data_IF_802808178821
#
_entry.id   IF_802808178821
#
_cell.length_a   1.000
_cell.length_b   1.000
_cell.length_c   1.000
_cell.angle_alpha   90.00
_cell.angle_beta   90.00
_cell.angle_gamma   90.00
#
_symmetry.space_group_name_H-M   'P 1'
#
loop_
_entity.id
_entity.type
_entity.pdbx_description
1 polymer ?
#
# COMPACT_ATOMS: atom_id res chain seq x y z
N UNK A 1 7.79 48.47 40.01
CA UNK A 1 6.92 47.52 40.09
C UNK A 1 7.52 46.18 39.27
N UNK A 2 7.67 45.03 39.92
CA UNK A 2 8.80 44.07 39.30
C UNK A 2 8.08 42.81 38.47
N UNK A 3 8.02 42.67 37.06
CA UNK A 3 6.91 41.89 36.21
C UNK A 3 7.37 40.22 36.73
N UNK A 4 6.51 39.90 36.51
CA UNK A 4 6.17 38.82 36.78
C UNK A 4 5.79 37.60 35.71
N UNK A 5 6.70 36.90 35.37
CA UNK A 5 7.01 35.97 33.69
C UNK A 5 6.70 34.49 34.28
N UNK A 6 5.54 34.08 33.74
CA UNK A 6 4.79 33.14 33.90
C UNK A 6 5.05 32.14 32.16
N UNK A 7 5.55 30.59 32.82
CA UNK A 7 6.04 29.76 32.13
C UNK A 7 5.24 28.54 32.04
N UNK A 8 4.95 27.97 31.15
CA UNK A 8 3.75 26.73 31.22
C UNK A 8 4.34 25.86 31.56
N UNK A 9 3.84 24.56 32.29
CA UNK A 9 4.69 23.58 33.23
C UNK A 9 4.55 22.73 32.08
N UNK A 10 5.85 21.98 32.18
CA UNK A 10 5.77 20.57 31.50
C UNK A 10 5.43 19.44 31.95
N UNK A 11 4.58 18.43 31.44
CA UNK A 11 3.56 17.46 31.74
C UNK A 11 4.70 16.54 32.55
N UNK A 12 3.82 16.01 33.83
CA UNK A 12 4.20 14.99 34.70
C UNK A 12 5.09 13.62 34.00
N UNK A 13 6.26 12.89 34.44
CA UNK A 13 6.96 12.00 33.77
C UNK A 13 6.93 10.89 34.55
N UNK A 14 6.02 10.04 34.71
CA UNK A 14 5.41 8.97 35.15
C UNK A 14 6.24 7.45 34.97
N UNK A 15 7.13 7.38 36.07
CA UNK A 15 8.13 6.75 37.13
C UNK A 15 7.56 5.11 35.96
N UNK A 16 8.37 4.32 35.43
CA UNK A 16 8.51 2.93 34.99
C UNK A 16 8.72 1.96 35.83
N UNK A 17 7.13 0.91 35.52
CA UNK A 17 6.76 0.22 36.25
C UNK A 17 6.94 -0.82 35.12
N UNK A 18 8.04 -1.20 34.55
CA UNK A 18 8.37 -1.87 33.39
C UNK A 18 8.09 -3.50 33.66
N UNK A 19 7.30 -3.66 32.95
CA UNK A 19 6.62 -5.06 32.03
C UNK A 19 5.34 -6.10 31.94
N UNK A 20 4.71 -5.14 33.07
CA UNK A 20 3.17 -6.01 32.67
C UNK A 20 1.98 -5.34 31.73
N UNK A 21 2.51 -3.88 31.69
CA UNK A 21 1.54 -3.23 30.94
C UNK A 21 1.84 -2.54 29.30
N UNK A 22 3.25 -3.22 29.17
CA UNK A 22 3.47 -2.87 27.84
C UNK A 22 2.88 -4.31 26.13
N UNK A 23 2.14 -4.73 27.07
CA UNK A 23 1.23 -5.70 25.42
C UNK A 23 0.08 -5.30 25.79
N UNK A 24 -0.80 -4.21 26.44
CA UNK A 24 -1.95 -4.30 26.37
C UNK A 24 -1.69 -2.54 25.71
N UNK A 25 -1.07 -1.29 25.94
CA UNK A 25 -0.76 -0.12 25.08
C UNK A 25 -0.58 -0.39 23.87
N UNK A 26 0.75 -1.52 23.45
CA UNK A 26 0.84 -1.55 22.28
C UNK A 26 -0.50 -2.02 21.39
N UNK A 27 -0.83 -2.79 21.96
CA UNK A 27 -2.31 -3.52 21.15
C UNK A 27 -3.34 -2.38 20.68
N UNK A 28 -2.94 -1.24 21.79
CA UNK A 28 -4.53 -0.32 22.01
C UNK A 28 -3.88 1.17 20.35
N UNK A 29 -2.67 0.88 20.61
CA UNK A 29 -2.18 2.85 19.71
C UNK A 29 -2.07 1.48 18.86
N UNK A 30 -1.31 0.07 18.22
CA UNK A 30 -1.56 -0.36 16.82
C UNK A 30 -3.11 -0.23 16.35
N UNK A 31 -4.09 -0.82 17.55
CA UNK A 31 -5.18 -0.96 17.05
C UNK A 31 -6.14 0.59 16.65
N UNK A 32 -5.73 1.94 17.40
CA UNK A 32 -6.13 3.16 17.25
C UNK A 32 -5.20 3.65 15.62
N UNK A 33 -3.80 3.35 15.39
CA UNK A 33 -3.23 3.90 14.62
C UNK A 33 -3.65 2.62 13.08
N UNK A 34 -4.17 1.77 13.30
CA UNK A 34 -4.46 1.06 11.86
C UNK A 34 -6.03 1.70 12.05
N UNK A 35 -7.10 1.84 12.76
CA UNK A 35 -8.14 2.46 12.87
C UNK A 35 -8.15 4.06 11.83
N UNK A 36 -6.98 4.85 12.42
CA UNK A 36 -7.13 5.88 11.75
C UNK A 36 -5.93 5.29 10.24
N UNK A 37 -5.13 4.76 10.21
CA UNK A 37 -4.75 4.30 8.74
C UNK A 37 -5.96 3.96 7.55
N UNK A 38 -7.14 3.21 8.42
CA UNK A 38 -8.10 2.17 7.69
C UNK A 38 -9.26 3.38 7.49
N UNK A 39 -9.46 4.80 8.39
CA UNK A 39 -9.95 5.56 7.53
C UNK A 39 -9.52 6.48 6.36
N UNK A 40 -7.96 6.50 6.86
CA UNK A 40 -8.26 7.44 5.30
C UNK A 40 -7.20 6.97 4.22
N UNK A 41 -7.25 5.08 3.95
CA UNK A 41 -7.54 4.85 3.35
C UNK A 41 -8.00 5.07 1.84
N UNK A 42 -8.75 5.99 1.59
CA UNK A 42 -9.10 7.02 0.59
C UNK A 42 -8.75 7.73 0.35
N UNK A 43 -7.69 8.60 0.94
CA UNK A 43 -7.45 10.00 1.13
C UNK A 43 -5.73 10.60 0.04
N UNK A 44 -4.93 9.71 0.03
CA UNK A 44 -4.17 9.29 -0.56
C UNK A 44 -4.00 10.25 -1.48
N UNK A 45 -3.26 11.12 -2.49
CA UNK A 45 -3.09 11.13 -3.46
C UNK A 45 -1.69 11.66 -4.26
N UNK A 46 -1.20 10.29 -3.78
CA UNK A 46 0.34 10.56 -5.14
C UNK A 46 0.38 9.41 -5.98
N UNK A 47 1.58 9.73 -7.20
CA UNK A 47 1.88 8.40 -8.13
C UNK A 47 2.90 7.36 -7.23
N UNK A 48 3.36 7.60 -5.74
CA UNK A 48 4.18 7.06 -5.25
C UNK A 48 3.06 5.87 -4.44
N UNK A 49 1.59 6.45 -4.67
CA UNK A 49 0.11 4.88 -4.21
C UNK A 49 0.53 3.58 -4.86
N UNK A 50 1.66 3.47 -6.25
CA UNK A 50 1.42 2.00 -6.48
C UNK A 50 2.66 1.43 -6.18
N UNK A 51 3.48 1.95 -5.48
CA UNK A 51 4.66 1.50 -4.55
C UNK A 51 4.73 1.58 -3.18
N UNK A 52 5.12 0.60 -2.54
CA UNK A 52 5.44 0.98 -1.00
C UNK A 52 6.34 0.71 -0.95
N UNK A 53 7.27 1.65 0.65
CA UNK A 53 8.96 1.83 0.40
C UNK A 53 9.48 0.78 0.49
N UNK A 54 11.09 1.02 0.46
CA UNK A 54 12.09 0.34 0.39
C UNK A 54 12.14 -1.46 0.87
N UNK A 55 11.32 -1.32 1.73
CA UNK A 55 11.16 -2.93 2.89
C UNK A 55 10.39 -3.61 1.40
N UNK A 56 9.18 -3.23 1.58
CA UNK A 56 8.46 -4.14 0.26
C UNK A 56 9.55 -4.54 -0.22
N UNK A 57 9.72 -3.40 -1.78
CA UNK A 57 11.45 -3.76 -2.61
C UNK A 57 11.89 -5.01 -2.62
N UNK A 58 12.70 -4.70 -1.10
CA UNK A 58 13.88 -5.46 -0.64
C UNK A 58 13.30 -6.72 -0.50
N UNK A 59 11.95 -7.06 -0.01
CA UNK A 59 11.12 -8.83 0.19
C UNK A 59 11.04 -9.33 -1.32
N UNK A 60 10.51 -8.48 -1.85
CA UNK A 60 10.29 -8.78 -3.52
C UNK A 60 11.67 -9.14 -3.96
N UNK A 61 12.98 -8.61 -4.00
CA UNK A 61 14.30 -8.82 -4.63
C UNK A 61 14.83 -9.89 -4.10
N UNK A 62 14.44 -10.31 -2.57
CA UNK A 62 15.44 -11.32 -1.98
C UNK A 62 14.63 -12.82 -2.47
N UNK A 63 13.30 -13.05 -2.50
CA UNK A 63 12.42 -13.67 -3.20
C UNK A 63 12.94 -13.71 -4.61
N UNK A 64 13.32 -12.94 -5.82
CA UNK A 64 13.44 -13.11 -7.03
C UNK A 64 14.92 -13.80 -7.05
N UNK A 65 15.84 -13.19 -6.14
CA UNK A 65 17.20 -13.27 -6.48
C UNK A 65 17.53 -15.02 -5.37
N UNK A 66 16.01 -15.29 -5.02
CA UNK A 66 17.02 -16.60 -4.13
C UNK A 66 18.07 -16.38 -3.15
N UNK A 67 17.69 -15.33 -2.13
CA UNK A 67 18.99 -14.61 -1.28
C UNK A 67 17.98 -14.31 -0.09
N UNK A 68 18.50 -14.01 1.23
CA UNK A 68 17.97 -13.41 2.35
C UNK A 68 18.21 -12.31 2.30
N UNK A 69 17.02 -11.34 2.74
CA UNK A 69 16.63 -10.07 2.81
C UNK A 69 18.24 -9.84 3.59
N UNK A 70 18.56 -10.08 4.54
CA UNK A 70 19.53 -9.77 4.72
C UNK A 70 21.21 -9.44 4.22
N UNK A 71 21.08 -10.76 3.56
CA UNK A 71 22.25 -10.32 2.41
C UNK A 71 22.27 -9.39 1.62
N UNK A 72 20.95 -8.91 0.47
CA UNK A 72 21.14 -7.63 -0.52
C UNK A 72 21.45 -6.46 0.77
N UNK A 73 21.50 -6.68 1.98
CA UNK A 73 21.95 -5.23 3.03
C UNK A 73 23.35 -5.35 3.64
N UNK A 74 23.67 -6.13 3.17
CA UNK A 74 25.10 -6.59 3.68
C UNK A 74 26.18 -6.19 2.44
N UNK A 75 27.18 -5.08 2.21
CA UNK A 75 27.77 -4.61 1.57
C UNK A 75 29.65 -5.22 1.09
N UNK A 76 29.35 -6.59 0.64
CA UNK A 76 30.20 -6.90 0.46
C UNK A 76 30.88 -7.20 -0.67
N UNK A 77 30.30 -6.63 -1.54
CA UNK A 77 30.59 -6.63 -3.44
C UNK A 77 31.05 -4.51 -3.32
N UNK A 78 30.99 -3.51 -2.46
CA UNK A 78 31.78 -1.93 -2.52
C UNK A 78 30.44 -1.47 -2.81
N UNK A 79 29.42 -1.99 -3.69
CA UNK A 79 28.49 -0.91 -3.46
C UNK A 79 27.16 -1.17 -2.28
N UNK A 80 27.06 -0.11 -1.82
CA UNK A 80 25.99 0.12 -0.36
C UNK A 80 24.33 -0.50 -0.79
N UNK A 81 24.10 -1.25 0.36
CA UNK A 81 22.87 -1.65 0.32
C UNK A 81 21.90 -0.72 -0.66
N UNK A 82 21.51 0.50 -0.12
CA UNK A 82 20.58 1.78 -0.50
C UNK A 82 20.95 1.93 -1.93
N UNK A 83 22.13 2.07 -2.27
CA UNK A 83 22.50 1.86 -3.82
C UNK A 83 21.67 0.62 -4.63
N UNK A 84 21.81 -0.72 -4.15
CA UNK A 84 21.13 -1.71 -4.73
C UNK A 84 19.91 -1.26 -4.63
N UNK A 85 19.27 -1.22 -3.66
CA UNK A 85 17.82 -0.90 -2.70
C UNK A 85 17.46 0.02 -3.94
N UNK A 86 17.77 1.27 -4.38
CA UNK A 86 17.33 2.26 -5.16
C UNK A 86 17.71 1.68 -6.59
N UNK A 87 18.43 1.11 -7.16
CA UNK A 87 18.13 0.31 -8.08
C UNK A 87 17.26 -0.67 -8.64
N UNK A 88 17.22 -1.27 -7.52
CA UNK A 88 15.78 -2.34 -7.29
C UNK A 88 14.42 -1.81 -7.70
N UNK A 89 14.68 -0.50 -6.65
CA UNK A 89 13.03 0.16 -6.84
C UNK A 89 13.17 1.02 -8.31
N UNK A 90 13.60 1.49 -8.36
CA UNK A 90 13.82 1.55 -10.33
C UNK A 90 13.16 0.98 -11.40
N UNK A 91 13.76 -0.47 -11.56
CA UNK A 91 13.67 -1.22 -12.29
C UNK A 91 12.07 -1.71 -11.89
N UNK A 92 11.82 -2.12 -11.19
CA UNK A 92 10.24 -2.51 -10.47
C UNK A 92 9.18 -1.29 -10.85
N UNK A 93 9.89 -0.10 -10.40
CA UNK A 93 9.08 1.31 -10.77
C UNK A 93 8.50 1.15 -12.27
N UNK A 94 10.06 0.92 -13.40
CA UNK A 94 9.76 1.04 -14.43
C UNK A 94 8.71 -0.07 -15.03
N UNK A 95 9.00 -1.29 -14.41
CA UNK A 95 8.25 -2.61 -15.13
C UNK A 95 7.21 -2.82 -14.67
N UNK A 96 6.56 -2.45 -13.58
CA UNK A 96 5.17 -1.85 -13.26
C UNK A 96 4.50 -0.87 -13.90
N UNK A 97 5.23 0.21 -14.33
CA UNK A 97 4.95 1.11 -15.40
C UNK A 97 4.67 0.90 -16.53
N UNK A 98 5.30 0.15 -17.32
CA UNK A 98 5.26 -0.56 -18.58
C UNK A 98 4.52 -1.53 -18.41
N UNK A 99 3.74 -2.25 -17.82
CA UNK A 99 2.70 -3.26 -17.65
C UNK A 99 1.22 -2.59 -17.43
N UNK A 100 1.11 -1.04 -16.78
CA UNK A 100 -0.13 -0.78 -16.81
C UNK A 100 -0.08 0.21 -17.70
N UNK A 101 0.41 0.76 -18.43
CA UNK A 101 0.36 1.37 -19.47
C UNK A 101 -0.16 0.70 -20.25
N UNK A 102 0.32 -0.68 -21.04
CA UNK A 102 0.28 -1.70 -21.54
C UNK A 102 -1.19 -2.46 -21.40
N UNK A 103 -1.76 -2.02 -20.37
CA UNK A 103 -2.88 -2.74 -20.07
C UNK A 103 -3.99 -1.73 -19.96
N UNK A 104 -3.75 -0.49 -20.60
CA UNK A 104 -4.66 0.79 -20.90
C UNK A 104 -4.98 1.89 -19.75
N UNK A 105 -4.06 1.53 -18.44
CA UNK A 105 -4.14 2.21 -17.65
C UNK A 105 -3.51 3.26 -17.75
N UNK A 106 -4.14 4.43 -17.16
CA UNK A 106 -3.62 6.06 -17.57
C UNK A 106 -3.00 6.33 -16.33
N UNK A 107 -1.55 6.63 -16.50
CA UNK A 107 -0.69 6.57 -15.59
C UNK A 107 -0.69 8.20 -14.99
N UNK A 108 -1.36 9.02 -15.81
CA UNK A 108 -1.04 10.70 -15.05
C UNK A 108 -2.18 10.92 -14.47
N UNK A 109 -3.30 9.92 -14.47
CA UNK A 109 -4.63 9.98 -13.79
C UNK A 109 -4.77 9.78 -11.92
N UNK A 110 -2.89 9.34 -11.78
CA UNK A 110 -2.68 8.93 -10.76
C UNK A 110 -1.77 10.17 -10.19
N UNK A 111 -1.35 10.91 -10.96
CA UNK A 111 -0.64 11.99 -10.69
C UNK A 111 -1.31 13.38 -10.35
N UNK A 112 -2.28 13.57 -10.37
CA UNK A 112 -3.35 14.49 -10.38
C UNK A 112 -4.33 14.14 -8.65
N UNK A 113 -4.52 15.17 -8.17
CA UNK A 113 -5.39 15.18 -7.39
C UNK A 113 -6.74 14.95 -8.15
N UNK A 114 -7.73 13.34 -8.24
CA UNK A 114 -8.77 12.87 -8.66
C UNK A 114 -9.89 13.86 -8.46
N UNK A 115 -10.58 14.62 -8.91
CA UNK A 115 -11.88 14.91 -8.60
C UNK A 115 -13.02 13.90 -8.18
N UNK A 116 -12.95 12.95 -8.95
CA UNK A 116 -13.83 11.92 -8.62
C UNK A 116 -12.66 10.56 -8.51
N UNK A 117 -13.22 9.71 -7.50
CA UNK A 117 -12.43 8.57 -7.15
C UNK A 117 -13.23 7.50 -8.22
N UNK A 118 -12.98 6.21 -8.47
CA UNK A 118 -13.72 4.76 -8.86
C UNK A 118 -14.54 4.54 -7.90
N UNK A 119 -15.51 4.02 -8.11
CA UNK A 119 -16.30 3.28 -7.52
C UNK A 119 -16.36 1.72 -7.53
N UNK A 120 -15.54 1.14 -8.38
CA UNK A 120 -15.64 -0.43 -8.95
C UNK A 120 -14.10 -0.40 -8.92
N UNK A 121 -13.08 0.37 -9.36
CA UNK A 121 -11.66 -0.11 -9.78
C UNK A 121 -10.44 0.23 -7.92
N UNK A 122 -9.83 -0.76 -7.52
CA UNK A 122 -9.40 -0.69 -6.15
C UNK A 122 -7.80 -0.58 -6.52
N UNK A 123 -7.18 -0.08 -6.07
CA UNK A 123 -5.72 -0.67 -6.12
C UNK A 123 -5.48 -1.35 -4.85
N UNK A 124 -5.18 -1.95 -5.13
CA UNK A 124 -4.51 -3.01 -3.91
C UNK A 124 -2.54 -3.42 -3.69
N UNK A 125 -2.13 -2.88 -2.76
CA UNK A 125 -1.16 -2.73 -2.31
C UNK A 125 -0.15 -3.64 -1.06
N UNK A 126 0.83 -3.67 -0.93
CA UNK A 126 1.27 -4.80 0.12
C UNK A 126 1.16 -5.78 0.14
N UNK A 127 1.56 -6.24 -1.81
CA UNK A 127 1.46 -7.66 -2.00
C UNK A 127 2.86 -8.15 -0.95
N UNK A 128 2.55 -9.38 -0.99
CA UNK A 128 4.00 -10.22 -0.54
C UNK A 128 4.54 -10.59 -2.07
N UNK A 129 5.84 -11.17 -1.85
CA UNK A 129 6.35 -11.56 -3.32
C UNK A 129 5.45 -13.18 -3.55
N UNK A 130 5.39 -13.71 -4.23
CA UNK A 130 4.98 -15.19 -4.68
C UNK A 130 3.58 -14.77 -4.67
N UNK A 131 2.51 -13.75 -4.90
CA UNK A 131 1.30 -13.43 -4.87
C UNK A 131 0.98 -13.40 -6.35
N UNK A 132 -0.37 -14.87 -6.69
CA UNK A 132 -0.71 -14.56 -8.17
C UNK A 132 -1.68 -14.26 -8.06
N UNK A 133 -2.43 -13.49 -9.65
CA UNK A 133 -3.44 -13.07 -9.93
C UNK A 133 -4.91 -13.69 -9.19
N UNK A 134 -4.77 -15.03 -9.17
CA UNK A 134 -5.59 -16.14 -8.87
C UNK A 134 -6.67 -16.24 -7.17
N UNK A 135 -4.93 -15.73 -6.73
CA UNK A 135 -5.13 -15.74 -5.35
C UNK A 135 -6.03 -13.94 -4.85
N UNK A 136 -5.88 -12.98 -5.67
CA UNK A 136 -6.66 -11.70 -6.23
C UNK A 136 -7.82 -11.88 -6.45
N UNK A 137 -8.34 -12.47 -7.21
CA UNK A 137 -9.45 -12.94 -7.81
C UNK A 137 -10.21 -13.86 -6.81
N UNK A 138 -9.82 -15.16 -6.20
CA UNK A 138 -10.59 -15.34 -4.90
C UNK A 138 -10.56 -14.64 -3.66
N UNK A 139 -9.88 -13.60 -3.43
CA UNK A 139 -10.31 -13.09 -2.25
C UNK A 139 -10.83 -11.67 -2.34
N UNK A 140 -11.03 -11.11 -3.45
CA UNK A 140 -11.85 -10.34 -4.23
C UNK A 140 -13.32 -10.97 -4.86
N UNK A 141 -13.30 -11.91 -5.00
CA UNK A 141 -14.69 -12.99 -5.46
C UNK A 141 -15.68 -13.30 -4.60
N UNK A 142 -15.16 -13.26 -2.93
CA UNK A 142 -15.93 -13.59 -2.22
C UNK A 142 -16.67 -12.54 -1.65
N UNK A 143 -17.13 -11.30 -1.92
CA UNK A 143 -17.58 -9.95 -2.14
C UNK A 143 -18.48 -9.93 -3.22
N UNK A 144 -18.24 -10.36 -4.50
CA UNK A 144 -19.09 -10.29 -5.73
C UNK A 144 -18.04 -10.32 -6.78
N UNK A 145 -18.42 -10.48 -7.98
CA UNK A 145 -17.50 -10.86 -9.00
C UNK A 145 -16.77 -9.78 -9.54
N UNK A 146 -15.45 -10.44 -10.05
CA UNK A 146 -14.30 -9.78 -10.41
C UNK A 146 -14.23 -9.13 -11.81
N UNK A 147 -13.98 -8.45 -12.27
CA UNK A 147 -14.37 -8.65 -13.69
C UNK A 147 -12.56 -8.77 -14.55
N UNK A 148 -11.80 -7.97 -13.33
CA UNK A 148 -10.29 -7.78 -14.12
C UNK A 148 -9.34 -7.91 -13.02
N UNK A 149 -8.34 -8.69 -13.15
CA UNK A 149 -7.29 -8.09 -12.14
C UNK A 149 -5.56 -7.94 -12.97
N UNK A 150 -5.62 -6.73 -12.58
CA UNK A 150 -3.80 -5.95 -13.34
C UNK A 150 -3.00 -6.23 -12.57
N UNK A 151 -1.87 -7.54 -12.53
CA UNK A 151 -0.32 -7.46 -11.95
C UNK A 151 0.22 -7.76 -12.82
N UNK A 152 1.74 -7.16 -12.43
CA UNK A 152 2.98 -7.73 -13.27
C UNK A 152 2.99 -9.22 -13.53
N UNK A 153 3.82 -9.69 -14.16
CA UNK A 153 3.76 -10.92 -14.38
C UNK A 153 4.95 -11.70 -13.23
N UNK A 154 6.10 -10.63 -12.64
CA UNK A 154 6.84 -11.49 -11.88
C UNK A 154 6.62 -10.94 -10.41
N UNK A 155 5.38 -10.87 -10.18
CA UNK A 155 4.99 -10.52 -9.36
C UNK A 155 5.04 -9.04 -8.75
N UNK A 156 4.32 -8.24 -8.21
CA UNK A 156 3.91 -6.76 -8.02
C UNK A 156 3.87 -6.35 -6.52
N UNK A 157 4.58 -5.55 -5.72
CA UNK A 157 4.02 -4.68 -4.48
C UNK A 157 2.73 -4.57 -4.56
N UNK A 158 2.36 -4.20 -5.97
CA UNK A 158 0.92 -3.85 -6.10
C UNK A 158 -0.07 -4.39 -7.18
N UNK A 159 -1.31 -4.00 -7.35
CA UNK A 159 -2.37 -4.42 -8.56
C UNK A 159 -3.17 -3.72 -8.86
N UNK A 160 -4.25 -3.96 -9.49
CA UNK A 160 -5.74 -3.09 -9.94
C UNK A 160 -6.66 -4.00 -10.22
N UNK A 161 -7.65 -3.70 -9.17
CA UNK A 161 -8.56 -5.13 -9.35
C UNK A 161 -9.81 -4.09 -9.84
N UNK A 162 -10.38 -4.58 -10.88
CA UNK A 162 -11.83 -3.93 -11.16
C UNK A 162 -13.15 -5.10 -10.69
N UNK A 163 -13.98 -4.26 -9.77
CA UNK A 163 -14.92 -5.22 -9.62
C UNK A 163 -16.20 -4.92 -10.35
N UNK A 164 -16.87 -6.24 -10.63
CA UNK A 164 -18.52 -5.89 -11.46
C UNK A 164 -19.69 -4.42 -11.19
N UNK A 165 -19.16 -4.32 -9.54
CA UNK A 165 -20.55 -3.86 -8.96
C UNK A 165 -19.76 -2.86 -7.92
N UNK A 166 -20.12 -1.58 -8.10
CA UNK A 166 -19.73 -0.73 -6.65
C UNK A 166 -20.30 -0.66 -5.60
N UNK A 167 -21.33 -1.92 -5.38
CA UNK A 167 -21.91 -2.33 -4.31
C UNK A 167 -20.95 -3.21 -3.21
N UNK A 168 -20.46 -4.28 -4.64
CA UNK A 168 -19.66 -4.84 -3.80
C UNK A 168 -18.43 -4.80 -3.73
N UNK A 169 -17.59 -4.13 -4.58
CA UNK A 169 -16.52 -3.24 -4.19
C UNK A 169 -16.45 -2.35 -3.02
N UNK A 170 -17.20 -1.52 -2.45
CA UNK A 170 -17.46 -1.01 -0.93
C UNK A 170 -17.31 -1.95 -0.09
N UNK A 171 -17.80 -3.10 -0.54
CA UNK A 171 -18.08 -4.32 0.54
C UNK A 171 -16.42 -4.77 0.81
N UNK A 172 -16.51 -5.49 -0.47
CA UNK A 172 -14.64 -5.66 -0.42
C UNK A 172 -13.66 -4.71 0.35
N UNK A 173 -13.67 -3.44 -0.16
CA UNK A 173 -12.68 -2.56 0.10
C UNK A 173 -13.15 -2.18 2.03
N UNK A 174 -14.09 -2.22 2.31
CA UNK A 174 -14.60 -1.97 3.98
C UNK A 174 -13.92 -3.32 4.58
N UNK A 175 -14.11 -4.35 3.97
CA UNK A 175 -13.60 -5.54 4.82
C UNK A 175 -12.30 -5.92 4.92
N UNK A 176 -11.45 -5.79 3.49
CA UNK A 176 -9.80 -5.90 2.95
C UNK A 176 -9.40 -5.08 3.69
N UNK A 177 -9.47 -3.22 3.52
CA UNK A 177 -8.73 -3.01 3.67
C UNK A 177 -7.97 -2.67 5.21
N UNK A 178 -6.74 -3.23 5.34
CA UNK A 178 -5.64 -3.23 6.43
C UNK A 178 -6.02 -4.84 7.20
N UNK A 179 -6.93 -5.35 6.36
CA UNK A 179 -7.12 -7.07 6.51
C UNK A 179 -5.50 -7.35 6.45
N UNK A 180 -5.62 -8.61 7.51
CA UNK A 180 -4.10 -9.36 6.96
C UNK A 180 -4.19 -10.43 5.89
N UNK A 181 -3.47 -9.99 4.56
CA UNK A 181 -2.94 -10.84 3.60
C UNK A 181 -1.50 -11.80 3.83
N UNK A 182 -2.06 -12.89 3.96
CA UNK A 182 -0.57 -13.97 4.35
C UNK A 182 -0.11 -12.96 5.71
N UNK A 183 1.79 -12.66 5.34
CA UNK A 183 2.38 -12.30 6.47
C UNK A 183 2.00 -10.92 6.64
N UNK A 184 1.21 -10.07 5.92
CA UNK A 184 1.18 -8.32 6.18
C UNK A 184 -0.02 -7.65 5.83
N UNK A 185 -0.47 -6.49 6.49
CA UNK A 185 -1.65 -5.93 6.06
C UNK A 185 -2.03 -5.12 4.78
N UNK A 186 -3.14 -6.03 4.11
CA UNK A 186 -3.21 -5.28 2.71
C UNK A 186 -3.75 -3.75 2.62
N UNK A 187 -3.22 -3.01 1.98
CA UNK A 187 -3.58 -1.82 1.72
C UNK A 187 -3.98 -1.42 0.37
N UNK A 188 -5.52 -0.83 0.78
CA UNK A 188 -6.30 -0.27 -0.54
C UNK A 188 -6.34 1.21 -0.93
N UNK A 189 -6.94 1.56 -1.65
CA UNK A 189 -7.10 2.89 -2.34
C UNK A 189 -7.97 2.92 -3.59
N UNK A 190 -9.06 3.62 -3.69
CA UNK A 190 -10.24 3.93 -4.72
C UNK A 190 -9.52 4.65 -6.19
N UNK A 191 -8.92 3.62 -7.23
CA UNK A 191 -8.39 4.16 -8.10
C UNK A 191 -9.17 5.65 -9.00
N UNK A 192 -8.12 6.50 -9.44
CA UNK A 192 -9.03 7.80 -10.66
C UNK A 192 -9.98 7.25 -11.07
N UNK A 193 -11.33 8.16 -11.31
CA UNK A 193 -12.21 7.90 -12.28
C UNK A 193 -12.12 7.79 -13.28
N UNK A 194 -10.47 8.08 -14.02
CA UNK A 194 -10.43 7.77 -15.56
C UNK A 194 -9.45 7.19 -15.41
N UNK A 195 -8.91 6.69 -14.61
CA UNK A 195 -7.51 4.97 -14.48
C UNK A 195 -7.62 4.60 -15.54
N UNK A 196 -8.55 4.27 -16.30
CA UNK A 196 -8.55 3.35 -18.07
C UNK A 196 -8.77 4.36 -19.24
N UNK A 197 -8.74 5.57 -18.84
CA UNK A 197 -9.21 6.91 -20.07
C UNK A 197 -10.98 6.65 -19.82
N UNK A 198 -11.32 7.80 -20.76
CA UNK A 198 -12.35 8.35 -20.73
C UNK A 198 -13.19 7.52 -21.72
N UNK A 199 -13.71 6.24 -21.23
CA UNK A 199 -15.41 6.34 -21.48
C UNK A 199 -16.13 7.36 -22.01
N UNK A 200 -16.38 8.17 -22.80
CA UNK A 200 -17.06 8.90 -23.57
C UNK A 200 -18.16 7.58 -23.35
N UNK A 201 -19.18 7.73 -22.58
CA UNK A 201 -20.56 7.62 -22.68
C UNK A 201 -21.13 8.28 -23.83
N UNK A 202 -21.15 7.92 -24.94
CA UNK A 202 -22.20 8.00 -25.91
C UNK A 202 -23.66 7.66 -25.30
N UNK A 203 -24.15 9.24 -25.26
CA UNK A 203 -25.76 9.53 -25.15
C UNK A 203 -26.52 8.79 -26.34
#
# INVERSE_FOLDING_TARGET
GRMLHIIPGSEKREKNDKEKALANEKTSYKKEKMAKLKANAGKTHSWNALFLGPNAIADTLAEKLGVEKGELLNSENGESAGVRLALAETRLVRETREFFLANGVCLDAFSRPAAKRSDTVIITKNLPAGVEVEELERLFGKFGDVEKVLMPPEGGISAIVVMSNPVDAKKAFKALAYSRFRTQPLYLEWAPGDVFGEEKKAD
#
